data_IF_701602473405
#
_entry.id   IF_701602473405
#
_cell.length_a   1.000
_cell.length_b   1.000
_cell.length_c   1.000
_cell.angle_alpha   90.00
_cell.angle_beta   90.00
_cell.angle_gamma   90.00
#
_symmetry.space_group_name_H-M   'P 1'
#
loop_
_entity.id
_entity.type
_entity.pdbx_description
1 polymer ?
#
# COMPACT_ATOMS: atom_id res chain seq x y z
N UNK A 1 36.29 -1.61 -21.90
CA UNK A 1 36.95 -0.96 -20.72
C UNK A 1 36.10 0.24 -20.28
N UNK A 2 34.50 0.05 -20.57
CA UNK A 2 33.71 0.96 -20.15
C UNK A 2 32.28 0.45 -19.49
N UNK A 3 31.96 -0.93 -20.21
CA UNK A 3 30.50 -1.64 -19.80
C UNK A 3 31.00 -2.08 -18.84
N UNK A 4 32.29 -3.05 -18.69
CA UNK A 4 32.53 -3.46 -17.05
C UNK A 4 32.31 -2.60 -15.71
N UNK A 5 32.68 -1.17 -16.13
CA UNK A 5 32.51 -0.38 -14.60
C UNK A 5 30.74 0.23 -14.17
N UNK A 6 29.98 0.03 -15.82
CA UNK A 6 28.60 0.20 -15.88
C UNK A 6 27.74 -0.78 -15.32
N UNK A 7 28.16 -1.63 -15.56
CA UNK A 7 27.36 -2.92 -15.10
C UNK A 7 27.95 -2.85 -13.37
N UNK A 8 29.32 -2.87 -12.96
CA UNK A 8 29.39 -2.54 -11.76
C UNK A 8 28.49 -1.25 -10.51
N UNK A 9 28.29 -0.49 -11.66
CA UNK A 9 27.54 0.45 -11.05
C UNK A 9 25.86 0.80 -11.23
N UNK A 10 25.75 -0.29 -12.03
CA UNK A 10 24.18 -0.75 -12.30
C UNK A 10 23.45 -1.73 -11.72
N UNK A 11 24.34 -2.34 -11.30
CA UNK A 11 24.50 -3.66 -10.50
C UNK A 11 24.15 -3.42 -9.21
N UNK A 12 25.38 -1.89 -8.83
CA UNK A 12 25.03 -1.69 -7.24
C UNK A 12 23.45 -0.76 -7.34
N UNK A 13 23.07 -0.06 -8.43
CA UNK A 13 22.21 1.05 -8.14
C UNK A 13 20.93 -0.24 -8.11
N UNK A 14 20.72 -1.41 -9.03
CA UNK A 14 19.93 -2.52 -9.20
C UNK A 14 19.80 -2.74 -7.77
N UNK A 15 20.51 -3.47 -6.88
CA UNK A 15 20.72 -3.98 -5.61
C UNK A 15 20.26 -3.10 -4.74
N UNK A 16 20.46 -1.81 -4.73
CA UNK A 16 19.70 -0.69 -3.66
C UNK A 16 18.24 -0.34 -4.52
N UNK A 17 17.81 -0.57 -5.37
CA UNK A 17 16.64 -0.47 -5.69
C UNK A 17 15.80 -2.19 -5.40
N UNK A 18 16.96 -3.35 -5.23
CA UNK A 18 15.83 -4.20 -4.87
C UNK A 18 15.81 -4.87 -3.35
N UNK A 19 16.82 -3.81 -2.40
CA UNK A 19 16.56 -3.82 -1.11
C UNK A 19 15.62 -2.87 -0.73
N UNK A 20 15.60 -1.59 -1.61
CA UNK A 20 14.48 -0.58 -1.86
C UNK A 20 13.09 -1.60 -1.78
N UNK A 21 12.97 -2.42 -2.82
CA UNK A 21 11.85 -2.91 -3.19
C UNK A 21 11.34 -4.57 -2.57
N UNK A 22 12.53 -4.50 -1.53
CA UNK A 22 12.06 -5.96 0.36
C UNK A 22 12.02 -5.09 1.09
N UNK A 23 12.77 -3.79 0.82
CA UNK A 23 11.68 -2.84 2.18
C UNK A 23 10.58 -2.58 2.10
N UNK A 24 9.73 -2.35 1.10
CA UNK A 24 8.89 -1.69 0.55
C UNK A 24 7.85 -3.59 0.22
N UNK A 25 8.54 -4.47 0.44
CA UNK A 25 7.56 -5.74 0.57
C UNK A 25 7.30 -6.02 2.04
N UNK A 26 6.74 -4.97 2.54
CA UNK A 26 5.79 -5.42 3.69
C UNK A 26 4.90 -6.20 3.04
N UNK A 27 4.27 -7.33 4.16
CA UNK A 27 3.56 -8.26 3.67
C UNK A 27 1.71 -7.39 3.18
N UNK A 28 1.48 -8.14 2.50
CA UNK A 28 0.22 -7.47 1.71
C UNK A 28 -1.07 -6.59 2.62
N UNK A 29 -0.92 -7.33 4.10
CA UNK A 29 -1.85 -6.95 4.99
C UNK A 29 -1.52 -5.76 5.39
N UNK A 30 0.38 -5.16 5.60
CA UNK A 30 0.97 -4.13 5.78
C UNK A 30 0.39 -2.67 4.96
N UNK A 31 0.36 -3.25 3.80
CA UNK A 31 -0.36 -2.45 2.66
C UNK A 31 -1.78 -1.55 2.79
N UNK A 32 -2.81 -2.59 3.03
CA UNK A 32 -4.15 -2.84 3.52
C UNK A 32 -4.21 -1.96 4.90
N UNK A 33 -3.06 -2.63 5.94
CA UNK A 33 -3.30 -1.66 6.92
C UNK A 33 -3.09 -0.16 6.77
N UNK A 34 -2.40 0.26 6.22
CA UNK A 34 -1.65 1.79 5.89
C UNK A 34 -2.84 2.56 5.21
N UNK A 35 -3.86 1.34 4.12
CA UNK A 35 -4.04 2.35 3.45
C UNK A 35 -5.63 2.68 4.19
N UNK A 36 -5.95 1.71 5.22
CA UNK A 36 -7.01 1.58 6.06
C UNK A 36 -6.80 3.03 6.70
N UNK A 37 -5.72 2.51 7.52
CA UNK A 37 -5.21 3.93 8.61
C UNK A 37 -5.13 5.34 7.87
N UNK A 38 -4.82 5.59 6.51
CA UNK A 38 -4.64 7.19 5.82
C UNK A 38 -6.28 7.26 5.62
N UNK A 39 -7.59 6.32 4.87
CA UNK A 39 -8.49 6.32 4.66
C UNK A 39 -8.96 6.88 5.89
N UNK A 40 -9.10 5.98 7.20
CA UNK A 40 -9.45 6.53 8.64
C UNK A 40 -9.11 7.61 9.04
N UNK A 41 -7.84 8.15 8.77
CA UNK A 41 -7.26 9.69 9.26
C UNK A 41 -7.92 10.88 8.73
N UNK A 42 -8.31 10.62 6.77
CA UNK A 42 -8.92 11.44 5.89
C UNK A 42 -9.82 12.09 6.06
N UNK A 43 -11.05 10.55 6.81
CA UNK A 43 -12.59 10.84 7.33
C UNK A 43 -12.74 11.39 8.28
N UNK A 44 -11.39 11.61 9.55
CA UNK A 44 -11.64 11.61 10.75
C UNK A 44 -11.26 13.45 10.28
N UNK A 45 -10.28 13.71 9.54
CA UNK A 45 -9.66 15.20 9.25
C UNK A 45 -10.86 15.93 8.41
N UNK A 46 -11.88 15.23 7.98
CA UNK A 46 -13.08 15.68 6.89
C UNK A 46 -14.35 15.78 8.37
N UNK A 47 -14.06 15.31 9.92
CA UNK A 47 -14.92 15.87 10.54
C UNK A 47 -16.20 14.76 11.05
N UNK A 48 -16.01 13.56 10.14
CA UNK A 48 -16.52 12.62 9.95
C UNK A 48 -16.32 11.86 11.78
N UNK A 49 -17.84 11.37 12.67
CA UNK A 49 -17.11 10.65 13.47
C UNK A 49 -16.48 9.04 13.37
N UNK A 50 -15.82 8.54 14.46
CA UNK A 50 -14.93 7.03 13.91
C UNK A 50 -15.95 6.33 13.83
N UNK A 51 -16.75 6.33 14.65
CA UNK A 51 -17.87 5.35 14.38
C UNK A 51 -18.61 4.73 12.77
N UNK A 52 -18.83 6.25 12.38
CA UNK A 52 -19.56 6.18 11.15
C UNK A 52 -18.39 6.12 10.26
N UNK A 53 -16.98 6.42 10.47
CA UNK A 53 -16.37 6.30 9.25
C UNK A 53 -15.99 4.32 9.50
N UNK A 54 -15.90 3.42 10.90
CA UNK A 54 -15.99 2.60 10.60
C UNK A 54 -17.24 1.72 10.34
N UNK A 55 -18.41 2.04 10.26
CA UNK A 55 -19.82 1.50 9.57
C UNK A 55 -19.69 1.65 8.07
N UNK A 56 -19.05 2.53 7.37
CA UNK A 56 -19.24 3.09 6.11
C UNK A 56 -17.81 2.10 5.27
N UNK A 57 -17.13 1.80 6.09
CA UNK A 57 -15.39 1.07 5.19
C UNK A 57 -16.36 -0.71 5.76
N UNK A 58 -16.80 -1.24 6.60
CA UNK A 58 -17.52 -2.42 7.16
C UNK A 58 -18.56 -2.65 5.80
N UNK A 59 -19.64 -1.70 5.77
CA UNK A 59 -20.57 -1.77 4.91
C UNK A 59 -19.94 -2.04 3.10
N UNK A 60 -19.24 -1.26 2.76
CA UNK A 60 -18.30 -1.43 1.61
C UNK A 60 -17.79 -2.61 1.34
N UNK A 61 -17.14 -3.24 2.72
CA UNK A 61 -16.66 -4.47 2.39
C UNK A 61 -17.27 -5.50 2.16
N UNK A 62 -18.58 -5.70 2.99
CA UNK A 62 -19.55 -6.63 2.69
C UNK A 62 -20.52 -6.22 1.27
N UNK A 63 -20.77 -5.08 0.65
CA UNK A 63 -20.93 -4.77 -0.57
C UNK A 63 -20.34 -5.11 -1.65
N UNK A 64 -19.06 -5.56 -1.22
CA UNK A 64 -18.09 -6.62 -2.39
C UNK A 64 -18.68 -7.93 -2.73
N UNK A 65 -19.06 -8.27 -2.07
CA UNK A 65 -20.00 -10.06 -2.49
C UNK A 65 -21.17 -9.69 -3.33
N UNK A 66 -21.75 -8.95 -3.48
CA UNK A 66 -23.11 -9.13 -4.05
C UNK A 66 -22.70 -8.36 -5.36
N UNK A 67 -21.51 -7.56 -5.31
CA UNK A 67 -20.80 -6.58 -6.53
C UNK A 67 -20.05 -7.92 -7.60
N UNK A 68 -19.62 -8.98 -6.98
CA UNK A 68 -19.03 -10.03 -7.42
C UNK A 68 -19.97 -11.47 -8.38
N UNK A 69 -21.23 -11.37 -7.66
CA UNK A 69 -22.07 -12.56 -8.32
C UNK A 69 -23.29 -11.56 -9.00
N UNK A 70 -23.04 -10.72 -9.91
CA UNK A 70 -23.71 -9.90 -10.97
C UNK A 70 -22.50 -10.08 -12.41
#
# INVERSE_FOLDING_TARGET
MAAEIQDSRSARFALRCSNWAERWFPDSWVFAALAVLLVCIGALAMGAKPTDTAKAFGDGFWSLIPFTMQ
#
